data_IF_429163594180
#
_entry.id   IF_429163594180
#
_cell.length_a   1.000
_cell.length_b   1.000
_cell.length_c   1.000
_cell.angle_alpha   90.00
_cell.angle_beta   90.00
_cell.angle_gamma   90.00
#
_symmetry.space_group_name_H-M   'P 1'
#
loop_
_entity.id
_entity.type
_entity.pdbx_description
1 polymer ?
#
# COMPACT_ATOMS: atom_id res chain seq x y z
N UNK A 1 -14.21 -3.71 8.19
CA UNK A 1 -13.13 -2.51 7.89
C UNK A 1 -13.15 -1.36 7.08
N UNK A 2 -12.81 0.06 7.42
CA UNK A 2 -13.14 1.24 6.66
C UNK A 2 -12.11 1.51 6.05
N UNK A 3 -12.56 2.43 5.16
CA UNK A 3 -11.70 3.06 4.18
C UNK A 3 -10.36 3.63 5.35
N UNK A 4 -9.44 4.03 5.14
CA UNK A 4 -8.19 4.48 6.19
C UNK A 4 -7.49 5.96 5.26
N UNK A 5 -7.36 6.86 5.78
CA UNK A 5 -7.04 7.79 4.75
C UNK A 5 -5.33 8.34 5.70
N UNK A 6 -4.71 8.38 4.69
CA UNK A 6 -2.77 8.23 5.17
C UNK A 6 -1.95 8.85 3.81
N UNK A 7 -0.75 9.10 4.59
CA UNK A 7 0.08 9.66 3.08
C UNK A 7 0.95 8.27 2.86
N UNK A 8 1.47 9.21 1.36
CA UNK A 8 2.05 8.38 0.28
C UNK A 8 3.68 8.36 1.11
N UNK A 9 4.43 6.97 0.95
CA UNK A 9 5.70 6.73 1.48
C UNK A 9 6.92 7.43 0.13
N UNK A 10 6.36 7.32 -0.72
CA UNK A 10 7.71 7.00 -1.73
C UNK A 10 8.30 8.52 -2.16
N UNK A 11 7.57 9.11 -1.52
CA UNK A 11 8.71 10.69 -2.31
C UNK A 11 8.23 11.95 -1.40
N UNK A 12 8.68 12.60 -1.64
CA UNK A 12 8.44 14.13 -0.49
C UNK A 12 7.42 15.21 -0.44
N UNK A 13 6.60 14.72 -1.91
CA UNK A 13 5.36 15.68 -1.94
C UNK A 13 4.21 15.38 -0.51
N UNK A 14 4.09 14.09 -0.14
CA UNK A 14 3.27 13.36 0.69
C UNK A 14 1.61 13.72 -0.05
N UNK A 15 1.52 13.30 -1.05
CA UNK A 15 0.36 12.94 -1.93
C UNK A 15 -0.72 12.40 -0.47
N UNK A 16 -1.47 12.48 -0.04
CA UNK A 16 -2.48 11.88 0.76
C UNK A 16 -3.75 10.68 -0.70
N UNK A 17 -3.81 9.45 0.33
CA UNK A 17 -4.36 8.46 0.06
C UNK A 17 -5.17 8.32 1.01
N UNK A 18 -5.84 7.35 0.17
CA UNK A 18 -7.06 6.81 0.62
C UNK A 18 -7.41 5.39 0.06
N UNK A 19 -7.03 4.27 1.38
CA UNK A 19 -7.07 2.96 1.50
C UNK A 19 -8.26 1.99 2.10
N UNK A 20 -8.68 1.55 0.90
CA UNK A 20 -9.71 0.97 1.24
C UNK A 20 -9.57 -0.90 1.35
N UNK A 21 -10.11 -1.69 2.32
CA UNK A 21 -10.28 -2.59 2.60
C UNK A 21 -10.18 -3.64 1.14
N UNK A 22 -9.20 -5.12 1.27
CA UNK A 22 -8.87 -5.43 0.39
C UNK A 22 -10.32 -6.49 -0.50
N UNK A 23 -11.45 -6.56 0.80
CA UNK A 23 -12.98 -7.22 -0.32
C UNK A 23 -13.91 -6.48 1.03
N UNK A 24 -15.09 -6.43 0.13
CA UNK A 24 -16.01 -5.94 1.38
C UNK A 24 -17.07 -6.61 0.54
N UNK A 25 -18.41 -7.11 1.55
CA UNK A 25 -19.29 -8.00 0.80
C UNK A 25 -20.40 -7.40 -0.05
N UNK A 26 -20.43 -7.95 -1.03
CA UNK A 26 -21.41 -7.23 -2.29
C UNK A 26 -20.62 -6.40 -3.23
N UNK A 27 -19.31 -6.25 -2.82
CA UNK A 27 -18.56 -5.54 -4.01
C UNK A 27 -17.61 -6.64 -4.80
N UNK A 28 -16.92 -6.16 -6.09
CA UNK A 28 -16.10 -6.72 -6.72
C UNK A 28 -14.81 -6.72 -6.15
N UNK A 29 -14.34 -7.64 -5.63
CA UNK A 29 -13.22 -7.76 -5.46
C UNK A 29 -12.03 -7.66 -6.16
N UNK A 30 -10.50 -7.01 -6.04
CA UNK A 30 -9.78 -7.35 -7.25
C UNK A 30 -8.76 -8.25 -6.48
N UNK A 31 -7.86 -8.84 -7.28
CA UNK A 31 -7.26 -9.99 -6.64
C UNK A 31 -5.78 -10.06 -7.78
N UNK A 32 -4.95 -10.42 -7.04
CA UNK A 32 -3.56 -10.41 -7.27
C UNK A 32 -3.60 -11.74 -8.54
N UNK A 33 -2.46 -11.98 -8.87
CA UNK A 33 -2.35 -13.84 -9.74
C UNK A 33 -2.64 -14.97 -9.13
N UNK A 34 -2.04 -15.34 -7.34
CA UNK A 34 -2.51 -16.03 -6.69
C UNK A 34 -3.70 -16.14 -6.34
N UNK A 35 -5.06 -15.02 -6.78
CA UNK A 35 -6.44 -15.47 -5.99
C UNK A 35 -6.34 -14.18 -4.81
N UNK A 36 -5.10 -13.72 -3.95
CA UNK A 36 -5.53 -13.45 -2.94
C UNK A 36 -6.00 -11.63 -3.29
N UNK A 37 -7.35 -10.93 -2.52
CA UNK A 37 -7.68 -10.11 -2.33
C UNK A 37 -6.72 -8.51 -1.69
N UNK A 38 -6.87 -7.74 -2.60
CA UNK A 38 -5.72 -6.61 -2.95
C UNK A 38 -6.22 -5.59 -2.54
N UNK A 39 -5.34 -4.58 -1.18
CA UNK A 39 -5.97 -3.23 -0.90
C UNK A 39 -6.15 -2.57 -1.90
N UNK A 40 -7.39 -1.57 -1.63
CA UNK A 40 -7.63 -0.90 -3.19
C UNK A 40 -6.88 1.08 -2.70
N UNK A 41 -6.17 1.08 -3.52
CA UNK A 41 -5.00 2.53 -3.33
C UNK A 41 -6.32 3.52 -4.08
N UNK A 42 -6.51 5.05 -3.47
CA UNK A 42 -6.20 6.16 -4.43
C UNK A 42 -6.30 7.23 -4.06
N UNK A 43 -5.87 8.26 -4.86
CA UNK A 43 -5.78 9.67 -4.31
C UNK A 43 -6.68 9.94 -2.95
N UNK A 44 -6.24 10.60 -1.95
CA UNK A 44 -7.32 11.93 -1.31
C UNK A 44 -7.74 13.04 -1.99
N UNK A 45 -9.03 13.04 -2.23
CA UNK A 45 -9.00 14.57 -3.06
C UNK A 45 -9.17 15.45 -2.56
N UNK A 46 -9.84 15.82 -1.52
CA UNK A 46 -9.71 16.64 -0.32
C UNK A 46 -7.88 16.70 0.51
N UNK A 47 -6.83 15.87 -0.20
CA UNK A 47 -5.25 16.42 -0.06
C UNK A 47 -4.80 17.68 -0.24
N UNK A 48 -4.78 18.97 0.52
CA UNK A 48 -3.90 20.21 0.42
C UNK A 48 -3.35 20.19 -1.13
N UNK A 49 -2.26 19.28 -0.71
CA UNK A 49 -0.99 19.61 -1.94
C UNK A 49 -1.00 18.63 -2.94
N UNK A 50 -2.07 17.70 -2.83
CA UNK A 50 -2.05 16.53 -4.17
C UNK A 50 -3.41 16.83 -4.88
N UNK A 51 -4.48 17.17 -4.45
CA UNK A 51 -5.84 17.33 -4.52
C UNK A 51 -6.29 15.88 -5.23
N UNK A 52 -5.97 14.53 -4.79
CA UNK A 52 -6.55 13.55 -5.50
C UNK A 52 -5.63 13.24 -6.72
N UNK A 53 -4.40 14.05 -6.98
CA UNK A 53 -3.41 13.55 -8.29
C UNK A 53 -2.43 12.32 -6.96
N UNK A 54 -1.79 11.36 -7.85
CA UNK A 54 -1.03 10.86 -7.18
C UNK A 54 0.20 9.70 -8.29
N UNK A 55 1.20 9.79 -8.62
CA UNK A 55 1.79 8.95 -9.48
C UNK A 55 1.67 7.34 -9.50
N UNK A 56 2.08 6.77 -10.38
CA UNK A 56 1.62 4.92 -10.57
C UNK A 56 2.21 4.09 -9.02
N UNK A 57 3.35 4.52 -8.53
CA UNK A 57 4.37 4.41 -7.25
C UNK A 57 3.28 4.70 -6.26
N UNK A 58 2.60 5.78 -5.97
CA UNK A 58 1.46 5.83 -5.00
C UNK A 58 0.41 4.79 -5.10
N UNK A 59 -0.37 5.09 -6.48
CA UNK A 59 -1.40 4.91 -7.04
C UNK A 59 -1.30 3.04 -6.37
N UNK A 60 -0.03 2.36 -7.07
CA UNK A 60 -0.06 0.64 -6.65
C UNK A 60 0.65 0.36 -5.29
N UNK A 61 0.90 1.55 -4.65
CA UNK A 61 1.65 1.00 -3.29
C UNK A 61 0.86 -0.39 -2.66
N UNK A 62 0.04 -0.71 -2.30
CA UNK A 62 -1.20 -1.91 -2.36
C UNK A 62 -0.12 -3.11 -2.59
N UNK A 63 0.03 -3.11 -3.93
CA UNK A 63 0.89 -4.53 -4.45
C UNK A 63 2.17 -4.42 -4.05
N UNK A 64 3.18 -3.48 -3.64
CA UNK A 64 4.49 -3.93 -2.82
C UNK A 64 4.43 -4.21 -1.27
N UNK A 65 2.95 -4.23 -0.80
CA UNK A 65 2.66 -4.92 0.75
C UNK A 65 3.19 -5.98 1.16
N UNK A 66 3.29 -6.95 0.24
CA UNK A 66 3.01 -8.97 0.55
C UNK A 66 4.14 -9.04 0.08
N UNK A 67 5.05 -8.33 -1.08
CA UNK A 67 6.50 -8.83 -1.78
C UNK A 67 7.38 -8.76 -0.77
N UNK A 68 8.06 -9.91 -0.50
CA UNK A 68 9.25 -9.96 0.39
C UNK A 68 8.94 -9.31 1.55
N UNK A 69 8.11 -9.34 2.01
CA UNK A 69 7.61 -8.77 3.31
C UNK A 69 8.19 -9.57 4.58
N UNK A 70 9.23 -9.22 5.42
CA UNK A 70 10.23 -9.55 6.65
C UNK A 70 9.18 -9.63 7.42
N UNK A 71 8.87 -11.45 8.34
CA UNK A 71 7.62 -11.22 8.67
C UNK A 71 8.49 -11.44 10.24
N UNK A 72 9.84 -12.11 10.48
CA UNK A 72 10.99 -12.48 11.93
C UNK A 72 12.02 -11.96 11.42
N UNK A 73 12.30 -11.33 12.68
CA UNK A 73 13.90 -10.71 12.76
C UNK A 73 14.97 -11.63 12.33
N UNK A 74 15.64 -11.14 11.54
CA UNK A 74 16.81 -11.89 10.73
C UNK A 74 18.58 -11.27 11.97
N UNK A 75 19.15 -12.63 12.23
CA UNK A 75 20.33 -12.31 13.37
C UNK A 75 21.59 -13.12 12.30
N UNK A 76 22.50 -12.27 12.47
CA UNK A 76 23.83 -13.07 11.76
C UNK A 76 24.50 -13.98 12.54
N UNK A 77 24.81 -15.09 12.87
CA UNK A 77 25.73 -15.58 14.12
C UNK A 77 27.10 -14.33 14.48
N UNK A 78 28.18 -14.01 13.22
CA UNK A 78 28.73 -13.41 13.65
C UNK A 78 29.40 -12.41 12.79
N UNK A 79 29.99 -11.45 12.55
CA UNK A 79 30.02 -10.10 11.84
C UNK A 79 30.30 -10.62 9.84
N UNK A 80 31.06 -11.56 9.87
CA UNK A 80 31.63 -11.82 8.77
C UNK A 80 31.17 -12.46 7.91
N UNK A 81 29.91 -13.06 8.28
CA UNK A 81 28.55 -13.60 7.15
C UNK A 81 27.39 -12.42 6.78
N UNK A 82 27.68 -12.78 5.42
CA UNK A 82 26.70 -11.81 4.92
C UNK A 82 25.45 -11.85 5.01
#
# INVERSE_FOLDING_TARGET
>A
MKTTKTACPYCGVGCGLEVSPPATPGKVTNRDSKGNPTWQVRGDRSHPSSQGKVCLKGATVGEALDKSRLKYPMMRNTLDEA
#
